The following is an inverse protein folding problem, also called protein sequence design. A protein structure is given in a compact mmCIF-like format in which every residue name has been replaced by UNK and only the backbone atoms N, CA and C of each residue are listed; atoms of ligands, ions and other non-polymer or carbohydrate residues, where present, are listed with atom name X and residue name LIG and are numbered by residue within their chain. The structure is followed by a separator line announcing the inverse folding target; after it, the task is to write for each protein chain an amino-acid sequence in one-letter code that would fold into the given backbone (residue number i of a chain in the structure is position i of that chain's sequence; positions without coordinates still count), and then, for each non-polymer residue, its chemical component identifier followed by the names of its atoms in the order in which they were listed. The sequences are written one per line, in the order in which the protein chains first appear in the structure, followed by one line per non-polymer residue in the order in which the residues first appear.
data_IF_633160245097
#
_entry.id   IF_633160245097
#
_cell.length_a   1.000
_cell.length_b   1.000
_cell.length_c   1.000
_cell.angle_alpha   90.00
_cell.angle_beta   90.00
_cell.angle_gamma   90.00
#
_symmetry.space_group_name_H-M   'P 1'
#
loop_
_entity.id
_entity.type
_entity.pdbx_description
1 polymer ?
#
# COMPACT_ATOMS: atom_id res chain seq x y z
N UNK A 1 13.51 -9.72 8.20
CA UNK A 1 12.59 -8.73 8.77
C UNK A 1 11.80 -8.02 7.63
N UNK A 2 9.88 -8.42 7.29
CA UNK A 2 9.58 -7.86 6.79
C UNK A 2 9.40 -6.01 6.94
N UNK A 3 9.34 -4.92 6.09
CA UNK A 3 9.06 -4.04 6.53
C UNK A 3 8.18 -3.51 5.26
N UNK A 4 7.32 -2.44 5.66
CA UNK A 4 6.51 -1.53 4.65
C UNK A 4 7.87 -0.43 4.38
N UNK A 5 7.87 0.08 3.20
CA UNK A 5 8.69 1.22 2.30
C UNK A 5 10.37 1.14 3.60
N UNK A 6 11.07 -0.11 3.67
CA UNK A 6 11.84 -0.27 4.36
C UNK A 6 11.98 0.77 5.70
N UNK A 7 10.96 1.09 5.90
CA UNK A 7 10.75 1.95 7.18
C UNK A 7 10.76 0.74 8.97
N UNK A 8 11.00 0.79 9.87
CA UNK A 8 10.63 0.53 10.87
C UNK A 8 9.23 1.36 11.76
N UNK A 9 8.71 0.41 12.23
CA UNK A 9 7.19 1.34 13.03
C UNK A 9 7.95 2.53 13.44
N UNK A 10 8.71 3.07 14.21
CA UNK A 10 9.53 4.21 14.68
C UNK A 10 9.47 4.92 14.11
N UNK A 11 9.23 5.02 12.85
CA UNK A 11 9.60 6.11 11.67
C UNK A 11 8.51 7.48 11.85
N UNK A 12 9.14 8.43 11.37
CA UNK A 12 8.38 9.63 11.26
C UNK A 12 7.58 9.98 9.91
N UNK A 13 8.66 9.15 8.61
CA UNK A 13 8.37 9.47 7.37
C UNK A 13 7.18 8.03 6.90
N UNK A 14 5.93 8.78 7.26
CA UNK A 14 4.91 8.02 6.70
C UNK A 14 3.84 8.82 6.09
N UNK A 15 2.70 7.82 5.66
CA UNK A 15 1.56 8.50 4.81
C UNK A 15 0.93 9.33 5.24
N UNK A 16 0.45 10.46 4.22
CA UNK A 16 -0.43 11.70 5.46
C UNK A 16 -1.52 11.40 4.02
N UNK A 17 -2.52 10.72 4.16
CA UNK A 17 -3.57 11.29 3.10
C UNK A 17 -4.88 12.43 3.35
N UNK A 18 -5.52 13.13 2.56
CA UNK A 18 -5.99 13.95 2.37
C UNK A 18 -7.83 13.58 3.33
N UNK A 19 -7.79 13.95 4.31
CA UNK A 19 -9.87 14.33 4.28
C UNK A 19 -10.88 13.75 3.27
N UNK A 20 -11.66 13.17 2.84
CA UNK A 20 -12.70 13.44 1.97
C UNK A 20 -11.67 13.21 0.69
N UNK A 21 -10.81 12.89 0.34
CA UNK A 21 -9.96 12.36 -0.99
C UNK A 21 -9.88 11.49 -1.42
N UNK A 22 -9.78 10.54 -2.68
CA UNK A 22 -9.48 9.28 -2.95
C UNK A 22 -8.14 9.01 -3.31
N UNK A 23 -7.84 8.44 -2.85
CA UNK A 23 -6.21 8.17 -3.40
C UNK A 23 -6.40 6.55 -4.16
N UNK A 24 -5.04 6.54 -4.95
CA UNK A 24 -4.70 5.21 -4.89
C UNK A 24 -3.10 5.16 -4.53
N UNK A 25 -3.29 3.42 -3.84
CA UNK A 25 -2.17 3.01 -3.17
C UNK A 25 -1.91 1.68 -4.18
N UNK A 26 -0.71 1.96 -4.70
CA UNK A 26 0.35 1.10 -5.06
C UNK A 26 0.91 0.11 -4.53
N UNK A 27 0.80 -1.05 -3.74
CA UNK A 27 1.80 -1.81 -3.29
C UNK A 27 2.04 -2.40 -3.79
N UNK A 28 3.35 -2.33 -4.29
CA UNK A 28 4.69 -2.94 -4.29
C UNK A 28 4.95 -4.08 -3.46
N UNK A 29 5.02 -5.30 -3.97
CA UNK A 29 5.11 -6.78 -3.21
C UNK A 29 6.81 -6.68 -4.07
N UNK A 30 7.87 -6.70 -3.67
CA UNK A 30 9.03 -6.91 -4.15
C UNK A 30 9.89 -8.89 -3.39
N UNK A 31 8.62 -9.63 -2.82
CA UNK A 31 9.13 -10.10 -2.12
C UNK A 31 8.64 -11.38 -2.63
N UNK A 32 8.96 -12.68 -2.39
CA UNK A 32 8.34 -13.87 -2.62
C UNK A 32 7.64 -14.36 -1.87
N UNK A 33 6.86 -13.60 -1.27
CA UNK A 33 5.76 -14.41 -0.17
C UNK A 33 4.66 -13.41 -0.97
N UNK A 34 3.04 -13.45 0.00
CA UNK A 34 2.10 -13.23 -0.14
C UNK A 34 1.83 -12.89 0.95
N UNK A 35 1.52 -11.14 0.82
CA UNK A 35 1.25 -10.34 2.60
C UNK A 35 0.19 -10.02 2.18
N UNK A 36 -0.86 -10.57 3.19
CA UNK A 36 -2.24 -9.65 3.80
C UNK A 36 -1.83 -8.39 4.15
N UNK A 37 -2.36 -6.94 3.46
CA UNK A 37 -2.20 -6.03 3.49
C UNK A 37 -3.32 -5.31 4.02
N UNK A 38 -3.57 -4.90 5.44
CA UNK A 38 -4.51 -4.29 6.16
C UNK A 38 -4.57 -2.84 6.73
N UNK A 39 -5.41 -1.77 6.11
CA UNK A 39 -5.32 -0.42 6.39
C UNK A 39 -6.67 -0.42 7.39
N UNK A 40 -6.68 0.73 8.58
CA UNK A 40 -7.49 0.87 9.45
C UNK A 40 -8.18 1.87 9.07
N UNK A 41 -9.33 2.37 9.54
CA UNK A 41 -10.25 3.47 9.47
C UNK A 41 -11.49 2.90 8.21
N UNK A 42 -10.72 2.62 6.94
CA UNK A 42 -10.94 2.72 5.52
C UNK A 42 -11.68 1.48 4.92
N UNK A 43 -12.32 1.37 4.12
CA UNK A 43 -12.26 -0.13 3.28
C UNK A 43 -12.36 0.76 1.48
N UNK A 44 -11.73 -0.43 0.95
CA UNK A 44 -11.30 -0.14 -0.08
C UNK A 44 -11.82 -0.47 -1.10
N UNK A 45 -11.39 -0.89 -2.18
CA UNK A 45 -11.54 -1.56 -3.90
C UNK A 45 -10.06 -1.63 -4.30
N UNK A 46 -9.89 -2.99 -4.97
CA UNK A 46 -9.09 -3.88 -5.56
C UNK A 46 -9.64 -2.83 -7.08
N UNK A 47 -8.22 -2.03 -7.52
CA UNK A 47 -8.50 -1.72 -8.61
C UNK A 47 -8.20 -2.84 -9.67
N UNK A 48 -6.70 -3.12 -9.40
CA UNK A 48 -5.67 -4.47 -10.53
C UNK A 48 -4.72 -5.14 -9.46
N UNK A 49 -4.10 -5.64 -9.77
CA UNK A 49 -2.75 -6.31 -10.01
C UNK A 49 -1.79 -6.16 -11.30
N UNK A 50 -0.68 -5.77 -11.49
CA UNK A 50 0.16 -6.63 -12.34
C UNK A 50 1.55 -6.97 -11.73
N UNK A 51 2.04 -7.52 -12.85
CA UNK A 51 3.57 -8.29 -12.60
C UNK A 51 4.89 -7.09 -12.44
N UNK A 52 5.61 -6.91 -12.09
CA UNK A 52 6.92 -6.29 -12.05
C UNK A 52 8.14 -7.13 -11.83
N UNK A 53 9.12 -6.07 -13.04
CA UNK A 53 10.70 -6.48 -12.92
C UNK A 53 11.13 -6.36 -11.56
N UNK A 54 11.59 -6.93 -10.91
CA UNK A 54 11.66 -6.80 -9.30
C UNK A 54 13.16 -6.46 -9.20
N UNK A 55 14.06 -6.61 -9.96
CA UNK A 55 15.64 -6.69 -9.86
C UNK A 55 15.65 -5.20 -10.63
N UNK A 56 15.31 -4.53 -11.51
CA UNK A 56 15.71 -3.39 -12.11
C UNK A 56 14.78 -2.10 -10.95
N UNK A 57 13.52 -2.44 -10.34
CA UNK A 57 12.74 -1.77 -9.71
C UNK A 57 13.73 -1.76 -8.24
N UNK A 58 14.75 -2.87 -7.53
CA UNK A 58 15.10 -3.00 -6.45
C UNK A 58 16.53 -1.92 -6.97
N UNK A 59 17.10 -2.21 -7.75
CA UNK A 59 18.63 -1.52 -8.08
C UNK A 59 18.26 0.32 -8.36
N UNK A 60 17.09 0.61 -9.03
CA UNK A 60 17.22 1.79 -9.15
C UNK A 60 16.27 2.48 -7.63
N UNK A 61 15.32 1.79 -6.94
CA UNK A 61 14.85 2.67 -5.39
C UNK A 61 15.93 2.28 -4.79
N UNK A 62 16.91 1.19 -4.47
CA UNK A 62 17.59 0.76 -3.16
C UNK A 62 18.99 0.40 -3.60
N UNK A 63 19.00 0.57 -4.83
CA UNK A 63 20.96 0.44 -5.52
C UNK A 63 21.38 -0.81 -5.35
N UNK A 64 20.20 -2.00 -5.50
CA UNK A 64 20.16 -3.09 -4.59
C UNK A 64 19.71 -4.38 -5.81
N UNK A 65 19.89 -5.82 -5.84
CA UNK A 65 18.82 -6.58 -6.28
C UNK A 65 18.49 -7.98 -5.14
N UNK A 66 18.88 -7.67 -3.87
CA UNK A 66 18.34 -7.93 -2.78
C UNK A 66 18.35 -6.96 -1.89
N UNK A 67 17.31 -7.31 -0.98
CA UNK A 67 17.06 -6.41 0.64
C UNK A 67 17.53 -7.11 1.62
N UNK A 68 18.55 -6.75 2.12
CA UNK A 68 19.10 -6.82 3.33
C UNK A 68 19.45 -6.18 4.51
N UNK A 69 19.34 -6.39 5.42
CA UNK A 69 18.85 -5.72 7.12
C UNK A 69 19.72 -4.30 7.32
N UNK A 70 21.07 -3.97 6.45
CA UNK A 70 21.73 -2.96 6.00
C UNK A 70 21.08 -1.99 4.93
N UNK A 71 19.80 -2.08 4.57
CA UNK A 71 18.63 -1.35 3.45
C UNK A 71 17.52 -0.52 4.47
N UNK A 72 17.80 -1.00 5.55
CA UNK A 72 16.69 -0.39 6.86
C UNK A 72 16.64 1.17 6.63
N UNK A 73 15.76 1.94 6.44
CA UNK A 73 15.79 3.14 6.38
C UNK A 73 16.53 3.95 4.88
N UNK A 74 16.75 3.00 3.90
CA UNK A 74 17.40 3.80 2.62
C UNK A 74 15.79 3.73 1.73
N UNK A 75 15.86 4.31 0.53
CA UNK A 75 14.90 4.63 -0.14
C UNK A 75 14.43 5.77 -0.06
N UNK A 76 14.41 6.83 -0.66
CA UNK A 76 13.60 8.57 -0.42
C UNK A 76 12.06 8.66 -0.87
N UNK A 77 11.44 9.17 -0.38
CA UNK A 77 9.84 9.68 -0.60
C UNK A 77 9.96 10.92 -1.82
N UNK A 78 8.95 10.68 -2.48
CA UNK A 78 8.55 9.87 -3.10
C UNK A 78 9.18 8.42 -3.69
N UNK A 79 8.60 7.36 -3.24
CA UNK A 79 8.91 6.60 -3.86
C UNK A 79 8.98 6.72 -6.17
N UNK A 80 10.11 6.35 -7.04
CA UNK A 80 9.74 6.07 -8.08
C UNK A 80 8.54 5.19 -8.36
N UNK A 81 7.84 5.69 -9.48
CA UNK A 81 6.47 5.04 -9.86
C UNK A 81 7.26 3.16 -10.57
N UNK A 82 6.23 3.04 -10.41
CA UNK A 82 6.45 1.04 -10.51
C UNK A 82 5.96 1.13 -12.41
N UNK A 83 5.57 2.21 -12.76
CA UNK A 83 5.17 2.03 -13.99
C UNK A 83 6.55 1.37 -15.42
N UNK A 84 7.34 1.95 -15.30
CA UNK A 84 8.37 1.27 -16.46
C UNK A 84 9.20 0.15 -15.71
N UNK A 85 8.67 -0.86 -15.06
CA UNK A 85 8.61 -1.90 -14.73
C UNK A 85 7.90 -2.97 -14.58
N UNK A 86 6.68 -2.17 -15.07
CA UNK A 86 5.48 -3.58 -15.08
C UNK A 86 5.88 -4.32 -16.38
N UNK A 87 4.99 -5.76 -15.74
CA UNK A 87 5.18 -6.21 -17.09
C UNK A 87 3.89 -6.71 -17.03
N UNK A 88 3.63 -7.88 -18.29
CA UNK A 88 2.36 -8.42 -18.67
C UNK A 88 1.01 -7.53 -18.80
N UNK A 89 0.27 -7.49 -18.68
CA UNK A 89 -1.00 -7.16 -18.11
C UNK A 89 -1.89 -6.94 -17.27
N UNK A 90 -2.53 -5.77 -17.13
CA UNK A 90 -2.86 -5.85 -15.30
C UNK A 90 -4.26 -6.16 -15.70
N UNK A 91 -4.07 -7.15 -14.98
CA UNK A 91 -5.23 -8.06 -14.17
C UNK A 91 -6.68 -7.61 -13.15
N UNK A 92 -7.77 -7.06 -13.71
CA UNK A 92 -8.37 -7.19 -12.95
C UNK A 92 -8.75 -7.80 -11.56
N UNK A 93 -9.81 -7.07 -10.48
CA UNK A 93 -10.28 -8.30 -9.20
C UNK A 93 -11.01 -9.37 -9.71
N UNK A 94 -10.93 -10.50 -8.93
CA UNK A 94 -11.26 -11.81 -8.75
C UNK A 94 -12.60 -11.34 -8.49
N UNK A 95 -13.70 -12.37 -9.09
CA UNK A 95 -14.88 -12.22 -8.68
C UNK A 95 -15.68 -11.50 -7.36
N UNK A 96 -15.01 -12.42 -6.50
CA UNK A 96 -14.79 -12.21 -4.90
C UNK A 96 -14.02 -11.18 -4.35
N UNK A 97 -13.39 -10.15 -5.30
CA UNK A 97 -12.47 -9.41 -4.74
C UNK A 97 -13.33 -8.02 -5.55
N UNK A 98 -13.70 -8.11 -6.50
CA UNK A 98 -14.60 -7.08 -6.72
C UNK A 98 -15.63 -6.21 -6.12
N UNK A 99 -15.84 -6.38 -4.64
CA UNK A 99 -16.26 -5.66 -3.65
C UNK A 99 -15.93 -4.76 -2.98
N UNK A 100 -15.80 -4.54 -1.18
CA UNK A 100 -15.05 -3.62 -0.61
C UNK A 100 -14.39 -4.41 0.25
N UNK A 101 -13.15 -4.28 0.78
CA UNK A 101 -12.68 -4.90 1.62
C UNK A 101 -11.57 -3.96 2.23
N UNK A 102 -10.86 -4.20 3.59
CA UNK A 102 -10.29 -3.86 4.35
C UNK A 102 -8.73 -4.70 4.60
N UNK A 103 -8.93 -5.75 3.96
CA UNK A 103 -7.32 -6.50 3.98
C UNK A 103 -7.65 -7.27 2.71
N UNK A 104 -5.98 -7.26 1.69
CA UNK A 104 -5.79 -7.57 0.35
C UNK A 104 -4.61 -8.19 0.03
N UNK A 105 -4.73 -9.27 -0.47
CA UNK A 105 -3.72 -10.21 -0.53
C UNK A 105 -3.08 -9.46 -2.08
N UNK A 106 -1.60 -9.01 -1.53
CA UNK A 106 -0.53 -8.30 -2.15
C UNK A 106 0.45 -9.53 -2.54
N UNK A 107 0.28 -10.15 -4.15
CA UNK A 107 0.92 -11.55 -4.10
C UNK A 107 2.18 -11.00 -4.51
N UNK A 108 3.38 -11.92 -4.37
CA UNK A 108 4.85 -11.96 -4.74
C UNK A 108 4.94 -11.37 -5.90
N UNK A 109 5.95 -10.72 -6.46
CA UNK A 109 6.66 -10.00 -7.09
C UNK A 109 5.81 -8.98 -8.43
N UNK A 110 4.31 -8.42 -7.87
CA UNK A 110 3.48 -7.86 -8.25
C UNK A 110 3.41 -6.22 -7.73
N UNK A 111 2.88 -5.13 -8.35
CA UNK A 111 2.00 -4.29 -7.95
C UNK A 111 0.62 -4.14 -7.71
N UNK A 112 0.08 -4.33 -6.44
CA UNK A 112 -1.38 -4.26 -6.28
C UNK A 112 -1.86 -3.28 -5.73
N UNK A 113 -2.57 -2.31 -6.64
CA UNK A 113 -3.54 -0.83 -6.93
C UNK A 113 -4.88 -1.13 -6.15
N UNK A 114 -5.13 -0.66 -4.95
CA UNK A 114 -6.13 -0.25 -4.27
C UNK A 114 -6.62 1.18 -4.18
N UNK A 115 -8.00 1.09 -4.45
CA UNK A 115 -8.91 3.00 -4.63
C UNK A 115 -9.31 2.80 -2.76
N UNK A 116 -8.55 3.91 -2.64
CA UNK A 116 -8.74 4.35 -0.82
C UNK A 116 -9.28 5.33 -0.53
N UNK A 117 -10.77 5.63 -0.63
CA UNK A 117 -11.35 6.86 0.04
C UNK A 117 -11.28 7.26 1.18
N UNK A 118 -10.97 8.40 1.51
CA UNK A 118 -10.41 8.79 2.68
C UNK A 118 -11.39 9.90 3.84
N UNK A 119 -13.10 9.35 3.43
CA UNK A 119 -14.15 9.87 3.98
C UNK A 119 -15.22 9.99 3.17
N UNK A 120 -16.45 10.43 3.48
CA UNK A 120 -17.54 10.35 3.44
C UNK A 120 -17.71 11.04 1.56
N UNK A 121 -17.25 12.14 1.50
CA UNK A 121 -17.21 12.77 0.05
C UNK A 121 -16.03 12.38 -1.10
N UNK A 122 -15.30 12.01 -0.36
CA UNK A 122 -14.20 10.55 -1.54
C UNK A 122 -14.71 9.59 -2.86
N UNK A 123 -16.31 9.77 -2.57
CA UNK A 123 -17.38 8.34 -4.07
C UNK A 123 -16.61 9.10 -5.41
N UNK A 124 -16.05 9.91 -5.44
CA UNK A 124 -15.63 10.27 -6.73
C UNK A 124 -14.52 9.30 -7.25
N UNK A 125 -14.98 8.28 -8.21
CA UNK A 125 -13.99 7.42 -8.74
C UNK A 125 -14.14 5.52 -8.22
N UNK A 126 -15.03 5.94 -7.20
CA UNK A 126 -15.07 4.12 -6.59
C UNK A 126 -16.49 3.90 -6.88
N UNK A 127 -16.13 2.69 -7.69
CA UNK A 127 -17.49 2.19 -8.06
C UNK A 127 -19.09 1.78 -7.44
N UNK A 128 -18.65 1.78 -6.04
CA UNK A 128 -19.82 1.76 -4.73
C UNK A 128 -19.54 2.75 -3.47
N UNK A 129 -18.91 4.17 -4.35
CA UNK A 129 -18.97 4.86 -3.40
C UNK A 129 -17.97 5.14 -1.92
N UNK A 130 -18.24 5.65 -1.03
CA UNK A 130 -17.76 5.42 0.50
C UNK A 130 -18.32 4.19 1.30
N UNK A 131 -17.81 3.35 2.03
CA UNK A 131 -18.01 3.07 3.45
C UNK A 131 -18.82 3.79 4.65
N UNK A 132 -17.84 5.09 4.92
CA UNK A 132 -17.76 5.97 6.39
C UNK A 132 -18.87 7.08 5.63
N UNK A 133 -19.81 7.29 6.88
CA UNK A 133 -20.71 8.07 6.66
C UNK A 133 -20.24 9.02 7.50
N UNK A 134 -18.72 9.78 7.90
CA UNK A 134 -18.36 10.88 8.57
C UNK A 134 -17.08 10.96 8.25
N UNK A 135 -16.72 11.93 7.74
CA UNK A 135 -14.73 12.33 7.98
C UNK A 135 -14.22 12.41 9.24
N UNK A 136 -13.49 11.30 9.13
CA UNK A 136 -12.48 11.27 10.76
C UNK A 136 -11.13 11.28 10.03
N UNK A 137 -10.41 12.32 10.62
CA UNK A 137 -8.91 12.99 11.03
C UNK A 137 -8.27 11.85 12.03
N UNK A 138 -6.98 12.01 11.81
CA UNK A 138 -5.91 11.63 13.23
C UNK A 138 -5.37 10.31 12.47
N UNK A 139 -4.65 9.65 13.63
CA UNK A 139 -3.47 8.84 13.35
C UNK A 139 -4.21 7.49 13.56
N UNK A 140 -3.87 6.41 12.21
CA UNK A 140 -4.13 4.91 12.19
C UNK A 140 -2.72 4.28 11.86
N UNK A 141 -3.46 2.92 11.19
CA UNK A 141 -1.93 2.02 11.00
C UNK A 141 -2.68 1.16 10.02
N UNK A 142 -1.25 0.80 9.15
CA UNK A 142 -1.64 -0.04 8.39
C UNK A 142 -0.20 -0.95 8.12
N UNK A 143 -0.88 -2.38 7.60
CA UNK A 143 0.32 -3.14 8.13
C UNK A 143 0.37 -4.22 7.38
N UNK A 144 1.05 -5.66 7.17
CA UNK A 144 0.61 -6.95 6.97
C UNK A 144 -0.27 -7.38 7.92
N UNK A 145 -0.91 -8.31 7.71
CA UNK A 145 -1.85 -8.83 8.57
C UNK A 145 -1.27 -10.54 9.12
N UNK A 146 -0.23 -10.96 8.52
CA UNK A 146 0.34 -12.03 9.60
C UNK A 146 1.18 -11.30 10.94
N UNK A 147 0.75 -11.97 11.95
CA UNK A 147 1.59 -11.40 13.17
C UNK A 147 2.51 -11.37 13.41
N UNK A 148 3.44 -12.54 13.01
CA UNK A 148 4.96 -12.29 12.70
C UNK A 148 5.84 -11.43 12.03
N UNK A 149 5.19 -11.06 11.11
CA UNK A 149 5.39 -9.62 10.18
C UNK A 149 5.16 -8.89 11.13
N UNK A 150 3.77 -8.84 11.42
CA UNK A 150 3.20 -7.20 11.85
C UNK A 150 4.33 -6.95 13.19
N UNK A 151 4.71 -8.30 14.69
CA UNK A 151 5.44 -7.62 15.40
C UNK A 151 6.52 -7.63 15.08
N UNK A 152 7.18 -8.22 14.31
CA UNK A 152 8.82 -7.53 13.23
C UNK A 152 8.67 -6.72 12.68
N UNK A 153 8.27 -5.53 12.74
CA UNK A 153 8.60 -4.31 12.12
C UNK A 153 7.54 -4.02 11.10
N UNK A 154 6.16 -5.17 10.21
CA UNK A 154 5.65 -4.80 9.20
C UNK A 154 4.34 -4.10 9.27
N UNK A 155 4.66 -2.69 10.09
CA UNK A 155 3.24 -1.90 9.93
C UNK A 155 3.48 -0.77 10.58
N UNK A 156 3.47 0.68 9.65
CA UNK A 156 3.68 1.69 10.04
C UNK A 156 2.06 2.69 10.09
N UNK A 157 2.48 3.88 11.10
CA UNK A 157 0.86 4.81 11.37
C UNK A 157 0.88 5.37 9.64
N UNK A 158 -0.34 5.62 9.63
CA UNK A 158 -0.51 7.13 8.99
C UNK A 158 -1.18 7.61 9.19
N UNK A 159 -1.54 9.00 8.69
CA UNK A 159 -1.95 10.37 9.59
C UNK A 159 -3.16 10.82 8.31
N UNK A 160 -4.58 10.55 8.52
CA UNK A 160 -5.41 11.56 7.73
C UNK A 160 -5.34 12.87 8.46
N UNK A 161 -4.62 13.65 7.27
CA UNK A 161 -4.43 15.38 7.76
C UNK A 161 -6.09 16.06 6.64
N UNK A 162 -5.94 17.03 7.44
CA UNK A 162 -7.08 17.94 6.56
C UNK A 162 -6.12 18.72 5.34
N UNK A 163 -7.21 18.96 4.78
CA UNK A 163 -6.14 19.49 3.28
C UNK A 163 -5.29 21.10 3.83
N UNK A 164 -4.18 21.66 3.42
CA UNK A 164 -3.28 22.82 3.91
C UNK A 164 -4.01 24.14 3.51
#
# INVERSE_FOLDING_TARGET
MALLNARPWTTTDIERPVVDTLEEWEIVNLTADTHPIHLHLVQFQLHNRQEIEVEDYLQDVFGTVELHPEHVGTGTRPFPSADPYLEGRATGPDAWEGGWKDTIQAHPEMVTRILVPFGPNAASGVPFGTRLATPFTGQYVWHCHILDHEDNEMMLPYEVVVAP
#
